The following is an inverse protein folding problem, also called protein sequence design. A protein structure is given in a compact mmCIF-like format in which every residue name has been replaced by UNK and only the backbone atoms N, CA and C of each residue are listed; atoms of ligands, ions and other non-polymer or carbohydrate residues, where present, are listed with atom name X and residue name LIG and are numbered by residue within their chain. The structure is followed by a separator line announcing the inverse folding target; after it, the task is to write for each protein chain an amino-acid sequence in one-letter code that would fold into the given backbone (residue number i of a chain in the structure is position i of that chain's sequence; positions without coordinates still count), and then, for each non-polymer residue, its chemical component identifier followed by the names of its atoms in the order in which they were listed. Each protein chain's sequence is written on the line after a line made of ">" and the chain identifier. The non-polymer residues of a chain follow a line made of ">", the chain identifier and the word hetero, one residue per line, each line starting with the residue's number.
data_IF_762995318379
#
_entry.id   IF_762995318379
#
_cell.length_a   1.000
_cell.length_b   1.000
_cell.length_c   1.000
_cell.angle_alpha   90.00
_cell.angle_beta   90.00
_cell.angle_gamma   90.00
#
_symmetry.space_group_name_H-M   'P 1'
#
loop_
_entity.id
_entity.type
_entity.pdbx_description
1 polymer ?
#
# COMPACT_ATOMS: atom_id res chain seq x y z
N UNK A 1 2.33 44.29 -21.47
CA UNK A 1 3.42 43.55 -21.22
C UNK A 1 2.79 42.99 -20.12
N UNK A 2 2.34 42.10 -20.29
CA UNK A 2 1.51 40.84 -19.41
C UNK A 2 3.07 39.92 -18.93
N UNK A 3 3.43 40.05 -17.72
CA UNK A 3 4.61 39.30 -16.97
C UNK A 3 3.91 38.03 -16.52
N UNK A 4 4.06 36.76 -17.48
CA UNK A 4 3.90 35.27 -17.11
C UNK A 4 4.33 35.19 -16.05
N UNK A 5 3.83 34.77 -14.86
CA UNK A 5 4.25 34.74 -13.60
C UNK A 5 4.34 33.32 -13.72
N UNK A 6 5.71 32.67 -13.49
CA UNK A 6 6.46 31.98 -13.51
C UNK A 6 5.51 30.94 -12.67
N UNK A 7 4.89 29.94 -13.29
CA UNK A 7 4.10 28.66 -12.13
C UNK A 7 5.20 28.07 -11.39
N UNK A 8 5.34 27.77 -10.12
CA UNK A 8 6.14 27.49 -8.89
C UNK A 8 6.35 25.85 -9.30
N UNK A 9 7.46 25.64 -9.49
CA UNK A 9 8.05 24.44 -9.72
C UNK A 9 7.66 23.72 -8.39
N UNK A 10 6.93 24.00 -7.55
CA UNK A 10 6.83 22.92 -6.27
C UNK A 10 5.37 21.62 -7.00
N UNK A 11 5.24 21.87 -8.17
CA UNK A 11 4.21 20.63 -8.50
C UNK A 11 5.12 19.77 -9.01
N UNK A 12 6.66 19.49 -8.36
CA UNK A 12 7.33 18.18 -8.51
C UNK A 12 6.31 17.26 -7.93
N UNK A 13 5.71 16.36 -9.42
CA UNK A 13 3.81 15.64 -8.81
C UNK A 13 4.60 14.78 -8.12
N UNK A 14 4.31 14.74 -6.73
CA UNK A 14 3.94 13.92 -5.76
C UNK A 14 2.49 12.95 -6.19
N UNK A 15 2.41 11.81 -6.74
CA UNK A 15 1.53 11.56 -7.24
C UNK A 15 0.38 11.21 -6.52
N UNK A 16 -1.14 11.20 -6.67
CA UNK A 16 -2.32 11.91 -5.98
C UNK A 16 -3.09 10.15 -5.87
N UNK A 17 -2.44 9.60 -4.93
CA UNK A 17 -2.82 8.23 -4.65
C UNK A 17 -4.03 8.24 -3.69
N UNK A 18 -5.20 7.45 -3.77
CA UNK A 18 -6.79 7.71 -3.50
C UNK A 18 -6.59 5.81 -3.17
N UNK A 19 -7.00 5.75 -1.97
CA UNK A 19 -7.94 4.12 -1.85
C UNK A 19 -9.57 4.35 -1.84
N UNK A 20 -10.23 4.18 -2.88
CA UNK A 20 -11.49 3.82 -2.38
C UNK A 20 -11.83 2.56 -1.56
N UNK A 21 -12.62 2.98 -0.84
CA UNK A 21 -13.43 1.87 0.18
C UNK A 21 -14.03 0.41 -0.69
N UNK A 22 -13.59 0.00 -2.04
CA UNK A 22 -14.32 -0.68 -2.61
C UNK A 22 -13.76 -2.05 -1.94
N UNK A 23 -14.84 -3.33 -1.95
CA UNK A 23 -14.48 -4.61 -1.23
C UNK A 23 -13.31 -5.30 -1.52
N UNK A 24 -12.17 -5.48 -1.19
CA UNK A 24 -11.21 -6.31 -1.55
C UNK A 24 -11.69 -7.83 -2.36
N UNK A 25 -11.05 -8.20 -3.15
CA UNK A 25 -11.27 -9.51 -3.72
C UNK A 25 -9.99 -10.49 -3.43
N UNK A 26 -10.31 -12.24 -2.78
CA UNK A 26 -9.60 -12.93 -3.16
C UNK A 26 -9.40 -14.09 -4.76
N UNK A 27 -8.10 -13.94 -4.58
CA UNK A 27 -7.83 -14.83 -5.86
C UNK A 27 -7.13 -16.30 -4.99
N UNK A 28 -7.62 -17.16 -5.01
CA UNK A 28 -7.26 -18.49 -4.85
C UNK A 28 -6.44 -19.43 -5.94
N UNK A 29 -6.15 -18.64 -7.01
CA UNK A 29 -5.05 -19.00 -7.95
C UNK A 29 -3.74 -18.70 -7.81
N UNK A 30 -3.40 -17.78 -7.15
CA UNK A 30 -2.49 -16.80 -7.06
C UNK A 30 -2.20 -17.22 -5.37
N UNK A 31 -2.90 -16.97 -4.49
CA UNK A 31 -3.18 -16.96 -3.19
C UNK A 31 -2.73 -15.44 -2.87
N UNK A 32 -3.67 -14.32 -3.48
CA UNK A 32 -3.53 -12.88 -3.12
C UNK A 32 -4.74 -12.37 -3.63
N UNK A 33 -4.66 -11.18 -2.61
CA UNK A 33 -6.28 -10.21 -1.96
C UNK A 33 -5.52 -9.10 -2.83
N UNK A 34 -7.11 -9.23 -3.77
CA UNK A 34 -6.65 -7.76 -4.56
C UNK A 34 -7.52 -6.49 -4.05
N UNK A 35 -7.13 -5.67 -4.68
CA UNK A 35 -7.82 -4.55 -3.90
C UNK A 35 -7.76 -3.00 -5.33
N UNK A 36 -8.51 -2.12 -5.07
CA UNK A 36 -8.19 -0.99 -6.14
C UNK A 36 -7.32 0.13 -4.88
N UNK A 37 -6.17 0.82 -5.92
CA UNK A 37 -6.23 2.07 -5.75
C UNK A 37 -6.25 2.92 -7.35
N UNK A 38 -6.21 4.31 -6.91
CA UNK A 38 -6.50 5.29 -7.74
C UNK A 38 -5.44 6.28 -8.03
N UNK A 39 -4.71 6.52 -8.99
CA UNK A 39 -3.11 7.23 -8.89
C UNK A 39 -3.35 8.47 -9.67
N UNK A 40 -3.51 9.67 -9.22
CA UNK A 40 -3.46 10.49 -10.63
C UNK A 40 -5.31 10.48 -11.38
N UNK A 41 -5.98 9.71 -10.79
CA UNK A 41 -7.21 10.04 -11.60
C UNK A 41 -7.31 8.22 -12.04
N UNK A 42 -6.79 7.69 -12.24
CA UNK A 42 -6.17 6.26 -13.27
C UNK A 42 -6.84 4.98 -12.10
N UNK A 43 -7.68 4.07 -12.37
CA UNK A 43 -7.93 3.04 -11.48
C UNK A 43 -6.68 2.17 -11.55
N UNK A 44 -6.20 1.48 -10.54
CA UNK A 44 -4.69 0.82 -10.55
C UNK A 44 -5.36 -0.55 -9.54
N UNK A 45 -5.16 -2.00 -10.25
CA UNK A 45 -4.95 -2.94 -9.34
C UNK A 45 -4.11 -3.19 -8.79
N UNK A 46 -3.67 -3.63 -7.45
CA UNK A 46 -2.79 -3.61 -6.27
C UNK A 46 -3.60 -5.09 -5.75
N UNK A 47 -2.27 -5.56 -5.69
CA UNK A 47 -2.41 -7.26 -4.56
C UNK A 47 -1.72 -7.22 -3.40
N UNK A 48 -2.21 -8.15 -2.28
CA UNK A 48 -0.74 -8.80 -1.03
C UNK A 48 -0.93 -10.19 -1.14
N UNK A 49 -0.01 -10.52 -1.08
CA UNK A 49 0.20 -11.99 -0.76
C UNK A 49 -0.55 -12.38 0.49
N UNK A 50 -0.98 -13.80 0.24
CA UNK A 50 -1.13 -14.48 1.77
C UNK A 50 0.14 -14.52 2.66
N UNK A 51 1.25 -15.14 1.80
CA UNK A 51 2.12 -14.91 2.61
C UNK A 51 2.64 -12.95 3.70
N UNK A 52 2.28 -12.33 2.78
CA UNK A 52 2.66 -11.18 3.81
C UNK A 52 1.63 -11.17 5.11
N UNK A 53 -0.24 -11.51 4.64
CA UNK A 53 -1.23 -11.31 5.63
C UNK A 53 -0.48 -12.17 6.65
N UNK A 54 0.05 -13.51 6.62
CA UNK A 54 0.48 -14.72 7.67
C UNK A 54 1.19 -13.73 8.39
N UNK A 55 2.70 -13.40 7.74
CA UNK A 55 3.70 -12.86 8.27
C UNK A 55 3.50 -11.76 9.44
N UNK A 56 2.65 -10.73 8.77
CA UNK A 56 2.63 -9.47 9.61
C UNK A 56 1.04 -8.74 9.54
N UNK A 57 0.72 -9.47 9.41
CA UNK A 57 -1.11 -9.30 10.04
C UNK A 57 -1.82 -10.06 10.48
N UNK A 58 -1.60 -11.12 11.05
CA UNK A 58 -1.73 -12.42 12.26
C UNK A 58 -2.88 -12.85 10.76
N UNK A 59 -3.12 -13.55 9.70
CA UNK A 59 -3.84 -14.46 8.82
C UNK A 59 -3.63 -15.92 10.07
N UNK A 60 -4.22 -16.41 10.44
CA UNK A 60 -3.82 -17.73 11.04
C UNK A 60 -3.91 -18.77 9.78
N UNK A 61 -4.06 -18.93 8.21
CA UNK A 61 -3.93 -19.74 7.32
C UNK A 61 -4.24 -19.01 5.80
N UNK A 62 -3.92 -19.54 4.87
CA UNK A 62 -4.10 -19.22 3.95
C UNK A 62 -5.46 -19.14 3.02
N UNK A 63 -6.41 -19.57 4.36
CA UNK A 63 -8.09 -19.75 3.50
C UNK A 63 -8.38 -18.43 3.23
N UNK A 64 -9.02 -18.13 2.71
CA UNK A 64 -9.88 -16.74 2.49
C UNK A 64 -10.21 -16.28 2.68
N UNK A 65 -11.19 -16.75 4.28
CA UNK A 65 -11.98 -15.81 5.38
C UNK A 65 -10.77 -15.44 6.56
N UNK A 66 -9.33 -15.97 6.28
CA UNK A 66 -8.30 -15.30 7.42
C UNK A 66 -7.63 -14.51 6.63
N UNK A 67 -7.36 -14.94 5.43
CA UNK A 67 -6.36 -13.54 4.46
C UNK A 67 -7.41 -12.32 4.70
N UNK A 68 -8.64 -12.14 4.47
CA UNK A 68 -10.27 -11.16 4.40
C UNK A 68 -10.22 -10.58 5.28
N UNK A 69 -9.82 -11.45 6.61
CA UNK A 69 -10.23 -10.57 8.09
C UNK A 69 -8.52 -10.00 8.34
N UNK A 70 -7.33 -10.29 8.19
CA UNK A 70 -5.92 -10.18 8.35
C UNK A 70 -6.01 -8.92 7.46
N UNK A 71 -6.51 -8.68 5.56
CA UNK A 71 -6.34 -6.92 5.17
C UNK A 71 -7.33 -6.69 5.42
N UNK A 72 -8.13 -6.54 6.34
CA UNK A 72 -9.61 -5.56 7.19
C UNK A 72 -8.97 -5.11 8.30
N UNK A 73 -7.96 -6.10 9.02
CA UNK A 73 -6.97 -5.47 10.43
C UNK A 73 -6.38 -4.68 9.78
N UNK A 74 -5.50 -4.99 8.91
CA UNK A 74 -4.06 -4.35 8.36
C UNK A 74 -4.02 -3.23 7.48
N UNK A 75 -5.64 -2.95 6.69
CA UNK A 75 -6.29 -1.60 5.67
C UNK A 75 -5.11 -0.88 5.48
N UNK A 76 -5.08 -0.29 6.49
CA UNK A 76 -3.88 1.44 6.68
C UNK A 76 -2.58 1.25 6.47
N UNK A 77 -2.61 0.18 7.32
CA UNK A 77 -0.74 -0.33 7.10
C UNK A 77 -0.72 -0.68 5.60
N UNK A 78 -1.30 -1.69 4.74
CA UNK A 78 -1.64 -2.18 4.03
C UNK A 78 -1.44 -0.75 2.67
N UNK A 79 -2.01 0.24 2.86
CA UNK A 79 -2.38 1.28 2.30
C UNK A 79 -0.97 2.07 2.08
N UNK A 80 -0.88 2.59 3.42
CA UNK A 80 0.49 2.97 3.21
C UNK A 80 1.72 2.74 2.78
N UNK A 81 2.16 1.27 3.25
CA UNK A 81 3.40 0.38 2.18
C UNK A 81 3.00 0.53 0.16
N UNK A 82 1.67 0.69 0.11
CA UNK A 82 1.01 0.22 -1.45
C UNK A 82 1.68 2.14 -1.99
N UNK A 83 1.05 2.85 -1.30
CA UNK A 83 1.48 4.20 -1.72
C UNK A 83 2.36 4.31 -1.95
N UNK A 84 3.56 4.17 -0.92
CA UNK A 84 4.99 3.95 -1.12
C UNK A 84 5.83 3.62 -2.61
N UNK A 85 5.10 1.90 -2.23
CA UNK A 85 5.38 1.39 -3.45
C UNK A 85 4.78 1.67 -5.16
N UNK A 86 3.72 2.23 -5.33
CA UNK A 86 2.89 2.86 -6.22
C UNK A 86 3.75 4.36 -7.08
N UNK A 87 4.40 5.20 -5.75
CA UNK A 87 4.90 6.24 -5.87
C UNK A 87 6.57 5.78 -6.70
N UNK A 88 6.94 4.45 -6.01
CA UNK A 88 8.43 4.45 -6.82
C UNK A 88 8.12 3.86 -8.30
N UNK A 89 7.07 2.99 -7.85
CA UNK A 89 7.14 2.36 -9.86
C UNK A 89 6.22 3.20 -10.38
N UNK A 90 6.16 4.96 -10.12
CA UNK A 90 5.14 5.79 -11.34
C UNK A 90 3.75 4.81 -11.43
N UNK A 91 2.76 4.46 -10.40
CA UNK A 91 1.71 4.17 -10.27
C UNK A 91 1.48 3.18 -10.93
N UNK A 92 2.38 2.01 -11.32
CA UNK A 92 2.28 1.05 -12.19
C UNK A 92 1.60 -0.01 -10.61
N UNK A 93 0.25 -1.10 -11.33
CA UNK A 93 -0.23 -1.78 -10.15
C UNK A 93 1.02 -2.94 -9.46
N UNK A 94 1.07 -3.13 -7.94
CA UNK A 94 1.90 -3.93 -7.34
C UNK A 94 1.53 -4.82 -6.54
N UNK A 95 2.53 -5.96 -6.57
CA UNK A 95 1.90 -7.18 -5.57
C UNK A 95 3.10 -7.10 -3.79
N UNK A 96 2.42 -6.64 -3.42
CA UNK A 96 2.92 -6.80 -2.14
C UNK A 96 3.38 -8.02 -1.63
N UNK A 97 4.62 -8.22 -1.36
CA UNK A 97 5.38 -9.35 -0.61
C UNK A 97 5.26 -9.07 0.71
N UNK A 98 5.97 -10.21 1.31
CA UNK A 98 6.38 -9.70 3.17
C UNK A 98 7.80 -8.95 3.45
N UNK A 99 8.46 -9.31 2.31
CA UNK A 99 9.63 -8.39 2.34
C UNK A 99 9.48 -6.77 2.42
N UNK A 100 8.43 -6.11 1.54
CA UNK A 100 8.32 -4.55 2.02
C UNK A 100 8.10 -4.68 3.30
N UNK A 101 7.08 -5.25 4.25
CA UNK A 101 6.56 -4.77 5.59
C UNK A 101 7.33 -5.29 6.26
N UNK A 102 8.81 -4.91 6.16
CA UNK A 102 10.13 -5.84 6.84
C UNK A 102 10.91 -4.63 7.63
N UNK A 103 10.77 -3.45 7.13
CA UNK A 103 11.39 -2.33 7.51
C UNK A 103 11.07 -1.60 8.62
N UNK A 104 9.51 -1.80 8.53
CA UNK A 104 8.84 -0.80 9.74
C UNK A 104 9.54 -1.38 11.27
N UNK A 105 10.28 -1.63 11.63
CA UNK A 105 10.90 -2.13 13.01
C UNK A 105 12.53 -1.20 13.15
N UNK A 106 11.97 0.23 13.14
CA UNK A 106 13.55 1.17 13.35
C UNK A 106 12.00 1.87 14.72
N UNK A 107 11.76 0.90 15.81
CA UNK A 107 11.40 2.14 16.97
C UNK A 107 12.55 3.22 17.27
N UNK A 108 12.06 4.51 17.29
CA UNK A 108 12.72 5.67 17.72
C UNK A 108 13.37 5.33 18.95
N UNK A 109 14.42 4.82 19.18
CA UNK A 109 15.55 4.83 20.13
C UNK A 109 14.77 6.25 21.26
N UNK A 110 13.70 5.24 22.48
CA UNK A 110 13.47 6.03 23.44
C UNK A 110 14.13 6.01 24.20
N UNK A 111 14.99 7.05 24.28
CA UNK A 111 16.07 7.40 25.40
C UNK A 111 16.36 6.53 26.57
N UNK A 112 17.41 6.30 26.00
CA UNK A 112 18.60 5.78 27.12
C UNK A 112 19.05 6.83 28.27
N UNK A 113 17.94 7.43 28.77
CA UNK A 113 18.40 8.12 30.35
C UNK A 113 17.27 7.71 31.57
N UNK A 114 18.14 6.98 32.58
CA UNK A 114 17.70 6.91 33.80
C UNK A 114 19.23 6.52 34.49
#
# INVERSE_FOLDING_TARGET
>A
MSAMLPRPAYEDSLMQIIFPDDEPSFDGANLTVWFKARVDGEEVVCAITAEALEDHFGAASALEAELMAAFCKGRQRIRSVCAEALDQNNGEGVVLHSGLFRVEGMEPDRDATT
#
